data_IF_776406379522
#
_entry.id   IF_776406379522
#
_cell.length_a   1.000
_cell.length_b   1.000
_cell.length_c   1.000
_cell.angle_alpha   90.00
_cell.angle_beta   90.00
_cell.angle_gamma   90.00
#
_symmetry.space_group_name_H-M   'P 1'
#
loop_
_entity.id
_entity.type
_entity.pdbx_description
1 polymer ?
#
# COMPACT_ATOMS: atom_id res chain seq x y z
N UNK A 1 36.15 -25.04 5.53
CA UNK A 1 35.01 -24.96 6.23
C UNK A 1 34.81 -23.59 6.97
N UNK A 2 34.12 -22.83 5.96
CA UNK A 2 33.41 -21.99 7.02
C UNK A 2 32.33 -22.34 8.07
N UNK A 3 33.27 -21.56 8.95
CA UNK A 3 32.25 -21.21 10.30
C UNK A 3 31.06 -20.61 10.05
N UNK A 4 30.46 -20.90 11.13
CA UNK A 4 28.99 -20.39 10.55
C UNK A 4 28.73 -19.18 11.36
N UNK A 5 28.32 -17.88 10.78
CA UNK A 5 28.97 -16.76 11.84
C UNK A 5 28.21 -16.47 13.54
N UNK A 6 28.55 -16.08 13.73
CA UNK A 6 28.63 -16.04 15.77
C UNK A 6 27.03 -15.61 16.04
N UNK A 7 25.98 -16.25 15.87
CA UNK A 7 24.71 -16.58 16.61
C UNK A 7 24.77 -15.83 17.82
N UNK A 8 24.68 -14.29 17.87
CA UNK A 8 24.01 -14.21 19.00
C UNK A 8 23.36 -14.80 19.77
N UNK A 9 23.43 -15.71 21.21
CA UNK A 9 22.87 -16.17 21.76
C UNK A 9 21.23 -15.68 22.07
N UNK A 10 20.24 -15.77 21.72
CA UNK A 10 19.22 -15.39 21.88
C UNK A 10 18.67 -15.33 23.66
N UNK A 11 18.23 -14.26 24.36
CA UNK A 11 18.34 -14.69 25.55
C UNK A 11 16.60 -15.78 25.59
N UNK A 12 16.84 -16.53 26.73
CA UNK A 12 15.82 -17.18 26.63
C UNK A 12 14.46 -16.53 27.37
N UNK A 13 13.37 -16.71 26.24
CA UNK A 13 12.20 -15.67 26.68
C UNK A 13 11.52 -16.25 27.89
N UNK A 14 10.93 -15.30 28.40
CA UNK A 14 10.39 -15.50 30.00
C UNK A 14 8.85 -15.79 29.68
N UNK A 15 8.56 -16.38 30.78
CA UNK A 15 7.11 -16.52 30.52
C UNK A 15 6.00 -15.45 30.63
N UNK A 16 6.59 -13.85 31.38
CA UNK A 16 6.43 -12.77 31.19
C UNK A 16 6.36 -11.75 29.89
N UNK A 17 7.10 -12.23 28.84
CA UNK A 17 7.38 -12.10 27.66
C UNK A 17 6.15 -13.04 26.77
N UNK A 18 6.07 -14.30 27.04
CA UNK A 18 5.08 -15.30 26.47
C UNK A 18 3.75 -14.89 26.85
N UNK A 19 3.32 -14.66 27.50
CA UNK A 19 2.15 -14.11 28.39
C UNK A 19 1.96 -12.73 27.36
N UNK A 20 2.89 -11.46 27.21
CA UNK A 20 3.07 -10.50 26.61
C UNK A 20 2.79 -10.89 25.13
N UNK A 21 3.50 -11.55 24.62
CA UNK A 21 3.47 -11.89 22.73
C UNK A 21 1.63 -12.37 22.89
N UNK A 22 1.66 -13.71 23.56
CA UNK A 22 0.24 -14.21 23.14
C UNK A 22 -0.70 -13.03 23.36
N UNK A 23 -0.91 -12.01 24.42
CA UNK A 23 -1.90 -10.91 24.72
C UNK A 23 -1.75 -10.10 22.87
N UNK A 24 -0.66 -10.08 22.81
CA UNK A 24 -0.12 -8.74 21.96
C UNK A 24 -0.64 -9.59 20.21
N UNK A 25 -0.52 -10.93 20.09
CA UNK A 25 -0.95 -11.87 19.03
C UNK A 25 -2.48 -11.42 18.95
N UNK A 26 -3.35 -11.66 20.01
CA UNK A 26 -4.28 -11.40 20.05
C UNK A 26 -4.82 -10.17 19.56
N UNK A 27 -4.72 -9.39 20.26
CA UNK A 27 -5.00 -7.87 20.28
C UNK A 27 -4.57 -7.51 18.56
N UNK A 28 -3.47 -7.42 18.16
CA UNK A 28 -3.08 -7.01 16.87
C UNK A 28 -3.68 -8.22 15.71
N UNK A 29 -3.72 -9.19 15.94
CA UNK A 29 -4.66 -10.05 14.68
C UNK A 29 -5.74 -9.59 15.01
N UNK A 30 -6.01 -9.54 15.67
CA UNK A 30 -7.83 -8.67 15.73
C UNK A 30 -8.27 -7.58 14.84
N UNK A 31 -7.08 -6.51 15.00
CA UNK A 31 -7.18 -5.41 14.53
C UNK A 31 -7.00 -5.43 13.15
N UNK A 32 -5.94 -6.32 12.98
CA UNK A 32 -5.14 -5.87 11.52
C UNK A 32 -6.62 -6.51 10.38
N UNK A 33 -7.20 -7.67 11.35
CA UNK A 33 -8.31 -8.43 10.40
C UNK A 33 -9.37 -7.85 9.98
N UNK A 34 -9.88 -6.93 11.60
CA UNK A 34 -11.17 -5.49 11.23
C UNK A 34 -10.36 -4.89 10.45
N UNK A 35 -9.55 -4.18 10.26
CA UNK A 35 -8.71 -2.83 9.31
C UNK A 35 -8.95 -3.15 7.97
N UNK A 36 -8.26 -4.76 7.30
CA UNK A 36 -8.30 -5.18 6.31
C UNK A 36 -9.99 -5.52 5.81
N UNK A 37 -10.89 -5.65 6.73
CA UNK A 37 -12.77 -6.13 6.43
C UNK A 37 -13.07 -4.29 6.07
N UNK A 38 -12.45 -3.14 6.64
CA UNK A 38 -12.99 -1.96 6.41
C UNK A 38 -12.18 -1.45 5.29
N UNK A 39 -10.94 -1.64 5.34
CA UNK A 39 -10.20 -1.33 3.57
C UNK A 39 -11.15 -2.21 2.26
N UNK A 40 -11.39 -3.29 2.56
CA UNK A 40 -12.27 -4.35 1.75
C UNK A 40 -13.59 -3.38 1.18
N UNK A 41 -14.44 -3.32 2.30
CA UNK A 41 -15.37 -2.59 2.29
C UNK A 41 -15.32 -1.04 1.56
N UNK A 42 -14.19 -0.42 2.05
CA UNK A 42 -14.09 0.77 1.41
C UNK A 42 -13.71 0.69 -0.22
N UNK A 43 -12.56 -0.34 -0.40
CA UNK A 43 -12.35 -0.44 -1.79
C UNK A 43 -13.28 -1.15 -2.84
N UNK A 44 -14.32 -1.39 -2.48
CA UNK A 44 -15.61 -1.63 -3.38
C UNK A 44 -16.64 -0.75 -2.99
N UNK A 45 -16.47 0.09 -2.52
CA UNK A 45 -17.52 1.53 -2.61
C UNK A 45 -16.78 2.55 -3.25
N UNK A 46 -15.56 2.65 -3.38
CA UNK A 46 -14.40 3.05 -3.94
C UNK A 46 -14.93 2.97 -5.41
N UNK A 47 -14.89 1.56 -5.82
CA UNK A 47 -14.62 0.70 -7.19
C UNK A 47 -16.19 1.26 -7.19
N UNK A 48 -17.07 0.72 -6.95
CA UNK A 48 -18.73 1.30 -7.43
C UNK A 48 -18.56 2.44 -7.96
N UNK A 49 -18.26 3.76 -7.06
CA UNK A 49 -18.24 5.04 -7.34
C UNK A 49 -17.32 5.56 -8.42
N UNK A 50 -16.32 5.03 -8.36
CA UNK A 50 -15.30 4.77 -9.68
C UNK A 50 -16.29 4.69 -10.76
N UNK A 51 -17.11 3.39 -10.87
CA UNK A 51 -17.92 2.90 -12.09
C UNK A 51 -19.11 3.70 -12.32
N UNK A 52 -19.45 4.20 -11.18
CA UNK A 52 -20.54 5.11 -11.77
C UNK A 52 -20.36 6.83 -11.98
N UNK A 53 -18.88 7.26 -11.56
CA UNK A 53 -18.57 8.43 -11.91
C UNK A 53 -18.20 8.17 -13.48
N UNK A 54 -17.06 7.05 -13.64
CA UNK A 54 -17.28 7.04 -15.34
C UNK A 54 -17.92 6.52 -16.18
N UNK A 55 -18.73 6.22 -15.86
CA UNK A 55 -20.51 5.80 -16.68
C UNK A 55 -21.09 7.36 -16.79
N UNK A 56 -21.00 8.32 -15.94
CA UNK A 56 -21.48 9.28 -15.45
C UNK A 56 -20.82 10.05 -16.38
N UNK A 57 -19.20 10.05 -16.52
CA UNK A 57 -18.85 11.18 -17.11
C UNK A 57 -18.66 10.92 -18.79
N UNK A 58 -19.28 9.46 -19.21
CA UNK A 58 -19.14 9.11 -20.40
C UNK A 58 -20.65 9.82 -21.19
N UNK A 59 -21.33 9.78 -20.11
CA UNK A 59 -23.01 10.56 -20.70
C UNK A 59 -22.57 11.87 -20.81
N UNK A 60 -22.40 12.35 -20.13
CA UNK A 60 -21.67 14.28 -20.25
C UNK A 60 -20.79 14.36 -21.04
N UNK A 61 -20.18 13.86 -21.55
CA UNK A 61 -19.21 13.81 -22.52
C UNK A 61 -19.73 14.56 -23.56
N UNK A 62 -20.36 14.60 -24.56
CA UNK A 62 -21.10 14.96 -25.49
C UNK A 62 -21.46 16.78 -25.06
N UNK A 63 -21.99 16.41 -24.37
CA UNK A 63 -22.38 18.01 -23.59
C UNK A 63 -21.54 18.36 -23.11
N UNK A 64 -20.21 18.49 -22.62
CA UNK A 64 -18.92 19.11 -22.24
C UNK A 64 -18.15 19.54 -24.20
N UNK A 65 -18.28 18.34 -25.00
CA UNK A 65 -17.57 18.78 -25.96
C UNK A 65 -18.51 20.03 -26.74
N UNK A 66 -19.78 19.60 -26.67
CA UNK A 66 -20.60 20.86 -27.27
C UNK A 66 -20.29 22.26 -26.71
N UNK A 67 -20.28 22.58 -25.98
CA UNK A 67 -19.92 23.45 -24.67
C UNK A 67 -18.60 24.30 -25.31
N UNK A 68 -17.60 22.90 -25.29
CA UNK A 68 -16.43 23.70 -25.69
C UNK A 68 -16.45 24.02 -27.18
N UNK A 69 -17.18 23.54 -28.09
CA UNK A 69 -17.51 24.43 -29.55
C UNK A 69 -17.90 25.80 -29.31
N UNK A 70 -18.95 26.03 -28.43
CA UNK A 70 -19.89 27.17 -28.54
C UNK A 70 -18.73 28.01 -28.01
N UNK A 71 -17.92 27.92 -27.05
CA UNK A 71 -16.74 28.85 -26.56
C UNK A 71 -15.68 29.10 -27.79
N UNK A 72 -15.70 28.34 -28.55
CA UNK A 72 -14.50 28.54 -29.96
C UNK A 72 -14.38 29.03 -30.83
N UNK A 73 -16.27 29.84 -30.48
CA UNK A 73 -17.27 30.57 -31.95
C UNK A 73 -17.47 29.22 -32.99
N UNK A 74 -17.27 28.42 -32.64
CA UNK A 74 -17.15 27.43 -33.67
C UNK A 74 -16.17 26.60 -34.84
N UNK A 75 -14.68 27.57 -33.58
CA UNK A 75 -13.61 27.14 -34.77
C UNK A 75 -12.70 25.78 -34.19
N UNK A 76 -13.39 24.89 -33.21
CA UNK A 76 -13.39 23.80 -33.31
C UNK A 76 -14.22 22.87 -34.30
N UNK A 77 -12.93 21.74 -35.04
CA UNK A 77 -14.02 20.84 -35.68
C UNK A 77 -14.91 19.75 -34.77
N UNK A 78 -15.93 19.84 -35.58
CA UNK A 78 -17.48 19.18 -35.17
C UNK A 78 -17.13 17.74 -34.86
N UNK A 79 -16.64 17.51 -33.52
CA UNK A 79 -15.93 16.50 -32.95
C UNK A 79 -16.96 16.04 -32.14
N UNK A 80 -17.28 14.30 -33.36
CA UNK A 80 -18.52 13.86 -32.60
C UNK A 80 -17.64 13.21 -31.56
N UNK A 81 -18.53 12.60 -30.23
CA UNK A 81 -17.92 11.75 -28.86
C UNK A 81 -18.04 10.72 -29.28
N UNK A 82 -18.71 10.01 -30.69
CA UNK A 82 -18.83 8.89 -30.92
C UNK A 82 -17.29 8.44 -31.83
N UNK A 83 -16.93 9.67 -32.47
CA UNK A 83 -15.67 9.43 -33.20
C UNK A 83 -14.30 9.99 -32.66
N UNK A 84 -14.36 10.34 -31.27
CA UNK A 84 -13.70 10.40 -30.68
C UNK A 84 -12.81 9.30 -29.58
N UNK A 85 -14.41 8.87 -29.48
CA UNK A 85 -13.79 7.37 -28.17
C UNK A 85 -14.91 6.36 -28.80
N UNK A 86 -14.18 5.62 -29.68
CA UNK A 86 -14.63 4.29 -29.63
C UNK A 86 -15.49 3.63 -29.15
N UNK A 87 -16.48 2.58 -29.62
CA UNK A 87 -17.68 2.28 -29.02
C UNK A 87 -16.92 0.93 -27.57
N UNK A 88 -15.76 0.58 -28.35
CA UNK A 88 -15.56 -0.47 -27.21
C UNK A 88 -15.22 0.21 -25.64
N UNK A 89 -14.53 1.11 -25.67
CA UNK A 89 -13.62 2.11 -24.69
C UNK A 89 -14.27 2.04 -23.64
N UNK A 90 -15.75 2.07 -23.05
CA UNK A 90 -16.71 2.77 -21.94
C UNK A 90 -16.55 0.97 -21.64
N UNK A 91 -17.29 -0.21 -22.17
CA UNK A 91 -17.27 -0.83 -21.35
C UNK A 91 -15.55 -1.66 -21.48
N UNK A 92 -14.63 -1.79 -22.24
CA UNK A 92 -13.51 -2.09 -21.95
C UNK A 92 -13.02 -1.29 -20.49
N UNK A 93 -13.25 0.04 -20.38
CA UNK A 93 -12.96 0.80 -19.05
C UNK A 93 -13.50 0.54 -17.37
N UNK A 94 -14.75 0.31 -18.19
CA UNK A 94 -15.58 -0.23 -17.01
C UNK A 94 -15.41 -1.85 -16.43
N UNK A 95 -14.93 -2.68 -17.41
CA UNK A 95 -15.04 -3.71 -17.35
C UNK A 95 -13.35 -4.06 -16.75
N UNK A 96 -12.22 -3.48 -17.38
CA UNK A 96 -11.38 -3.40 -16.30
C UNK A 96 -11.36 -2.92 -15.11
N UNK A 97 -11.50 -1.62 -14.90
CA UNK A 97 -12.27 -1.22 -13.22
C UNK A 97 -12.84 -1.66 -12.59
N UNK A 98 -13.67 -2.88 -12.80
CA UNK A 98 -14.48 -3.38 -11.95
C UNK A 98 -13.51 -5.10 -11.70
N UNK A 99 -12.91 -5.66 -12.76
CA UNK A 99 -11.97 -6.81 -12.68
C UNK A 99 -11.01 -6.16 -11.30
N UNK A 100 -10.44 -4.90 -11.60
CA UNK A 100 -9.67 -4.28 -10.89
C UNK A 100 -10.03 -4.06 -9.48
N UNK A 101 -10.94 -3.45 -9.23
CA UNK A 101 -11.66 -3.95 -7.59
C UNK A 101 -11.92 -4.75 -7.30
N UNK A 102 -12.84 -5.85 -8.28
CA UNK A 102 -12.74 -7.12 -7.91
C UNK A 102 -11.31 -8.11 -7.17
N UNK A 103 -9.90 -7.90 -8.42
CA UNK A 103 -8.59 -8.69 -8.06
C UNK A 103 -8.26 -7.83 -6.51
N UNK A 104 -8.61 -6.28 -5.97
CA UNK A 104 -7.98 -5.93 -5.13
C UNK A 104 -8.73 -6.08 -3.72
N UNK A 105 -10.18 -5.99 -4.04
CA UNK A 105 -10.83 -6.73 -2.61
C UNK A 105 -10.97 -8.14 -2.31
N UNK A 106 -10.32 -9.10 -3.59
CA UNK A 106 -10.12 -9.80 -3.11
C UNK A 106 -8.44 -10.41 -2.33
N UNK A 107 -7.56 -9.34 -3.05
CA UNK A 107 -6.06 -9.70 -2.59
C UNK A 107 -6.18 -9.54 -0.75
N UNK A 108 -6.77 -8.42 -0.87
CA UNK A 108 -7.31 -8.17 0.69
C UNK A 108 -8.44 -9.16 1.76
N UNK A 109 -9.05 -9.70 0.87
CA UNK A 109 -9.81 -11.05 1.79
C UNK A 109 -8.79 -11.79 2.12
N UNK A 110 -8.05 -12.50 1.07
CA UNK A 110 -6.81 -13.47 0.89
C UNK A 110 -5.83 -12.95 1.70
N UNK A 111 -5.50 -11.90 2.14
CA UNK A 111 -4.46 -10.81 3.28
C UNK A 111 -4.86 -11.59 4.89
N UNK A 112 -6.57 -10.94 4.59
CA UNK A 112 -7.17 -11.46 5.73
C UNK A 112 -7.17 -12.38 6.46
N UNK A 113 -7.48 -13.58 5.54
CA UNK A 113 -7.67 -14.97 5.78
C UNK A 113 -6.17 -15.52 6.21
N UNK A 114 -5.27 -15.00 5.67
CA UNK A 114 -3.45 -15.12 5.95
C UNK A 114 -3.02 -15.07 6.96
N UNK A 115 -4.10 -13.74 8.21
CA UNK A 115 -3.81 -13.14 9.00
C UNK A 115 -4.40 -13.93 9.82
N UNK A 116 -5.23 -14.62 9.41
CA UNK A 116 -6.63 -15.19 10.73
C UNK A 116 -5.94 -16.44 10.79
N UNK A 117 -5.65 -17.36 9.87
CA UNK A 117 -4.72 -18.48 9.93
C UNK A 117 -3.41 -19.10 10.58
N UNK A 118 -2.58 -17.10 10.88
CA UNK A 118 -1.24 -17.59 11.36
C UNK A 118 -1.97 -17.38 12.81
N UNK A 119 -2.68 -16.21 12.84
CA UNK A 119 -3.43 -15.77 14.34
C UNK A 119 -3.76 -17.31 15.30
N UNK A 120 -4.41 -18.52 14.19
CA UNK A 120 -5.02 -19.36 14.87
C UNK A 120 -3.75 -20.41 15.48
N UNK A 121 -3.11 -20.74 14.37
CA UNK A 121 -1.86 -21.88 14.12
C UNK A 121 -1.39 -21.42 15.39
N UNK A 122 -0.64 -20.10 15.88
CA UNK A 122 -0.18 -19.42 16.96
C UNK A 122 -0.67 -19.50 18.20
N UNK A 123 -1.46 -19.48 18.19
CA UNK A 123 -2.52 -19.16 19.84
C UNK A 123 -3.16 -20.65 20.31
N UNK A 124 -3.07 -21.06 19.22
CA UNK A 124 -4.05 -22.61 19.23
C UNK A 124 -2.95 -23.64 18.04
N UNK A 125 -2.33 -24.36 18.27
CA UNK A 125 -1.36 -25.09 17.09
C UNK A 125 -2.18 -26.63 17.22
N UNK A 126 -2.49 -26.90 16.07
CA UNK A 126 -3.15 -28.26 15.88
C UNK A 126 -3.49 -28.54 14.22
N UNK A 127 -3.22 -29.89 14.16
CA UNK A 127 -3.39 -30.61 12.16
C UNK A 127 -4.18 -29.67 11.67
N UNK A 128 -5.60 -29.23 12.27
CA UNK A 128 -6.29 -28.73 11.37
C UNK A 128 -5.94 -26.95 11.10
N UNK A 129 -5.51 -26.62 12.28
CA UNK A 129 -5.15 -24.80 11.69
C UNK A 129 -3.34 -25.14 11.42
N UNK A 130 -2.90 -26.45 11.12
CA UNK A 130 -1.56 -26.23 10.47
C UNK A 130 -2.17 -26.25 8.69
N UNK A 131 -2.97 -27.19 8.91
CA UNK A 131 -3.75 -26.97 7.53
C UNK A 131 -4.36 -25.99 6.72
N UNK A 132 -5.15 -25.05 7.59
CA UNK A 132 -5.66 -24.08 7.08
C UNK A 132 -4.71 -23.16 6.51
N UNK A 133 -3.37 -22.83 7.37
CA UNK A 133 -2.29 -22.11 7.10
C UNK A 133 -1.59 -22.42 6.22
N UNK A 134 -1.69 -23.29 5.72
CA UNK A 134 -0.44 -23.73 4.77
C UNK A 134 -1.77 -23.53 3.17
N UNK A 135 -2.48 -23.74 3.36
CA UNK A 135 -3.75 -23.26 1.80
C UNK A 135 -3.67 -21.61 1.80
N UNK A 136 -4.14 -20.92 2.97
CA UNK A 136 -4.00 -20.05 2.72
C UNK A 136 -2.36 -19.13 2.35
N UNK A 137 -1.42 -19.61 2.80
CA UNK A 137 -0.31 -19.38 2.42
C UNK A 137 0.07 -19.61 0.80
N UNK A 138 -0.48 -21.00 0.33
CA UNK A 138 -0.70 -21.24 -0.84
C UNK A 138 -1.25 -20.42 -2.21
N UNK A 139 -2.18 -19.73 -1.31
CA UNK A 139 -3.08 -18.99 -1.71
C UNK A 139 -2.51 -17.50 -2.17
N UNK A 140 -1.65 -17.26 -1.24
CA UNK A 140 -0.78 -15.61 -1.29
C UNK A 140 0.23 -15.79 -2.01
N UNK A 141 0.95 -16.83 -2.08
CA UNK A 141 2.75 -16.74 -3.00
C UNK A 141 2.44 -16.45 -4.50
N UNK A 142 1.09 -16.59 -5.09
CA UNK A 142 1.15 -16.00 -6.53
C UNK A 142 0.93 -14.82 -6.35
N UNK A 143 0.15 -14.04 -5.48
CA UNK A 143 -0.21 -12.59 -5.26
C UNK A 143 1.29 -11.88 -4.62
N UNK A 144 2.20 -12.58 -3.84
CA UNK A 144 3.07 -12.04 -3.94
C UNK A 144 4.48 -11.89 -4.94
N UNK A 145 4.36 -13.45 -5.66
CA UNK A 145 4.99 -13.01 -7.20
C UNK A 145 4.24 -12.25 -7.87
N UNK A 146 2.74 -11.97 -8.05
CA UNK A 146 2.33 -11.05 -8.99
C UNK A 146 2.29 -9.60 -8.53
N UNK A 147 2.06 -9.45 -7.20
CA UNK A 147 2.88 -7.79 -6.73
C UNK A 147 4.59 -7.67 -7.34
N UNK A 148 4.95 -8.07 -7.15
CA UNK A 148 7.02 -8.11 -7.39
C UNK A 148 6.62 -8.12 -8.83
N UNK A 149 5.36 -8.54 -9.68
CA UNK A 149 6.00 -8.58 -10.91
C UNK A 149 5.39 -7.15 -11.50
N UNK A 150 3.74 -6.63 -10.33
CA UNK A 150 3.09 -5.47 -10.71
C UNK A 150 3.75 -4.43 -10.99
N UNK A 151 4.79 -3.49 -10.61
CA UNK A 151 5.70 -2.60 -10.72
C UNK A 151 6.64 -2.63 -11.96
N UNK A 152 6.97 -3.89 -12.17
CA UNK A 152 7.72 -3.71 -13.77
C UNK A 152 6.48 -3.84 -14.87
N UNK A 153 5.47 -3.99 -14.62
CA UNK A 153 4.37 -4.28 -15.47
C UNK A 153 4.23 -2.61 -15.89
N UNK A 154 3.44 -2.09 -14.83
CA UNK A 154 3.42 -0.64 -14.70
C UNK A 154 4.69 0.27 -15.26
N UNK A 155 5.96 -0.12 -14.98
CA UNK A 155 6.62 0.55 -15.71
C UNK A 155 6.74 0.29 -17.25
N UNK A 156 6.42 -0.55 -17.70
CA UNK A 156 5.91 -0.96 -19.52
C UNK A 156 5.39 0.07 -19.85
N UNK A 157 3.90 0.41 -18.92
CA UNK A 157 3.10 1.39 -19.85
C UNK A 157 3.45 3.04 -20.14
N UNK A 158 4.27 3.71 -19.41
CA UNK A 158 4.89 4.87 -19.88
C UNK A 158 6.20 4.74 -20.84
N UNK A 159 6.90 3.53 -20.28
CA UNK A 159 7.68 3.50 -21.25
C UNK A 159 7.37 2.86 -22.82
N UNK A 160 5.95 2.76 -23.05
CA UNK A 160 5.41 1.92 -24.36
C UNK A 160 4.67 3.31 -25.11
N UNK A 161 3.80 3.94 -24.16
CA UNK A 161 3.26 5.16 -24.37
C UNK A 161 3.71 6.31 -24.69
N UNK A 162 4.86 6.75 -24.09
CA UNK A 162 5.88 7.69 -24.50
C UNK A 162 6.45 7.89 -25.55
N UNK A 163 7.03 6.85 -26.29
CA UNK A 163 7.55 6.89 -27.64
C UNK A 163 6.18 6.39 -28.55
N UNK A 164 5.02 5.54 -28.22
CA UNK A 164 3.97 5.31 -29.18
C UNK A 164 3.26 6.58 -29.69
N UNK A 165 2.99 7.45 -28.41
CA UNK A 165 2.56 8.84 -28.14
C UNK A 165 3.15 9.78 -29.20
N UNK A 166 4.47 10.29 -28.98
CA UNK A 166 5.32 10.99 -30.22
C UNK A 166 5.26 10.56 -30.88
N UNK A 167 5.62 9.29 -31.54
CA UNK A 167 5.48 8.60 -32.90
C UNK A 167 4.38 8.70 -33.54
N UNK A 168 3.19 8.78 -33.00
CA UNK A 168 1.62 8.75 -33.62
C UNK A 168 2.01 10.63 -33.85
N UNK A 169 1.66 11.37 -32.99
CA UNK A 169 1.88 13.15 -33.38
C UNK A 169 2.81 13.02 -34.19
N UNK A 170 3.81 12.53 -34.39
CA UNK A 170 4.99 12.50 -35.62
C UNK A 170 4.12 12.33 -36.82
N UNK A 171 3.08 11.43 -36.74
CA UNK A 171 2.87 11.17 -37.77
C UNK A 171 1.42 11.32 -38.50
N UNK A 172 0.96 12.24 -37.48
CA UNK A 172 -0.56 12.95 -37.39
C UNK A 172 -0.59 14.53 -37.23
N UNK A 173 0.69 15.00 -37.33
CA UNK A 173 1.25 16.43 -37.39
C UNK A 173 2.39 16.51 -36.77
N UNK A 174 3.20 16.72 -38.24
CA UNK A 174 4.15 16.59 -38.83
C UNK A 174 5.28 18.04 -37.91
N UNK A 175 4.05 19.35 -38.35
CA UNK A 175 4.72 20.58 -38.19
C UNK A 175 4.46 21.15 -36.58
N UNK A 176 3.37 20.68 -35.86
CA UNK A 176 3.46 20.74 -34.32
C UNK A 176 4.48 20.11 -34.44
N UNK A 177 4.85 18.31 -34.30
CA UNK A 177 6.45 18.36 -33.72
C UNK A 177 7.50 18.88 -34.07
N UNK A 178 7.75 19.30 -35.22
CA UNK A 178 8.64 19.92 -35.74
C UNK A 178 8.79 21.79 -34.58
N UNK A 179 8.17 21.89 -34.19
CA UNK A 179 8.23 23.35 -33.22
C UNK A 179 8.52 22.89 -31.63
N UNK A 180 8.11 21.80 -31.12
CA UNK A 180 8.53 21.18 -29.54
C UNK A 180 9.40 21.10 -29.74
N UNK A 181 10.26 20.56 -30.71
CA UNK A 181 11.92 20.41 -30.63
C UNK A 181 12.38 19.24 -29.90
N UNK A 182 11.39 18.06 -29.47
CA UNK A 182 11.62 16.99 -29.00
C UNK A 182 12.58 16.11 -29.76
N UNK A 183 13.70 16.17 -30.01
CA UNK A 183 14.59 15.00 -30.46
C UNK A 183 14.40 13.82 -29.54
N UNK A 184 15.56 12.65 -30.07
CA UNK A 184 15.71 11.46 -29.75
C UNK A 184 16.08 11.30 -28.85
N UNK A 185 16.82 12.31 -28.44
CA UNK A 185 17.78 12.68 -27.00
C UNK A 185 16.67 12.92 -25.77
N UNK A 186 15.59 13.58 -25.60
CA UNK A 186 15.14 14.58 -25.02
C UNK A 186 14.02 13.08 -24.74
N UNK A 187 13.40 12.23 -25.85
CA UNK A 187 12.65 11.23 -25.30
C UNK A 187 13.69 9.87 -24.67
N UNK A 188 14.96 10.24 -25.03
CA UNK A 188 16.07 8.89 -24.28
C UNK A 188 16.13 9.56 -22.91
N UNK A 189 15.85 10.89 -22.64
CA UNK A 189 16.21 11.34 -21.29
C UNK A 189 14.67 11.50 -20.54
N UNK A 190 13.52 11.69 -20.86
CA UNK A 190 12.78 11.23 -20.68
C UNK A 190 12.58 9.41 -20.03
N UNK A 191 12.97 8.64 -21.19
CA UNK A 191 12.87 7.53 -21.05
C UNK A 191 13.70 6.33 -19.52
N UNK A 192 14.72 7.43 -19.24
CA UNK A 192 16.04 7.33 -18.49
C UNK A 192 15.39 7.57 -16.96
N UNK A 193 14.34 9.07 -16.92
CA UNK A 193 14.21 9.14 -15.93
C UNK A 193 12.78 8.53 -15.71
N UNK A 194 12.48 8.19 -16.42
CA UNK A 194 11.27 7.17 -15.69
C UNK A 194 11.46 5.85 -15.41
N UNK A 195 12.45 5.37 -15.65
CA UNK A 195 13.52 4.14 -15.14
C UNK A 195 13.99 4.10 -13.97
N UNK A 196 15.08 5.53 -13.62
CA UNK A 196 15.66 5.43 -12.26
C UNK A 196 14.84 5.83 -11.59
N UNK A 197 14.17 6.60 -12.13
CA UNK A 197 12.42 7.20 -10.96
C UNK A 197 11.68 5.92 -10.40
N UNK A 198 10.96 5.33 -11.12
CA UNK A 198 10.67 4.04 -10.92
C UNK A 198 11.43 2.69 -10.12
N UNK A 199 12.81 2.65 -10.34
CA UNK A 199 13.58 1.37 -10.12
C UNK A 199 13.82 1.33 -8.50
N UNK A 200 13.93 2.86 -7.73
CA UNK A 200 13.67 2.43 -6.34
C UNK A 200 12.63 1.94 -5.84
N UNK A 201 11.17 2.37 -6.20
CA UNK A 201 9.87 1.32 -6.40
C UNK A 201 9.77 0.13 -6.36
N UNK A 202 10.28 -0.45 -7.19
CA UNK A 202 10.42 -1.52 -7.68
C UNK A 202 11.63 -2.29 -6.84
N UNK A 203 12.26 -1.96 -6.45
CA UNK A 203 13.34 -2.83 -5.58
C UNK A 203 12.82 -2.91 -3.80
N UNK A 204 12.26 -1.51 -3.72
CA UNK A 204 11.91 -1.96 -2.16
C UNK A 204 10.73 -2.54 -2.25
N UNK A 205 9.24 -2.50 -3.30
CA UNK A 205 8.34 -3.37 -3.35
C UNK A 205 8.99 -4.72 -3.06
N UNK A 206 9.75 -5.29 -4.12
CA UNK A 206 10.73 -6.76 -4.21
C UNK A 206 11.09 -7.08 -2.54
N UNK A 207 11.86 -6.42 -2.26
CA UNK A 207 12.49 -6.65 -0.88
C UNK A 207 11.10 -6.62 0.43
N UNK A 208 10.56 -5.78 0.22
CA UNK A 208 8.72 -5.76 1.51
C UNK A 208 8.00 -7.39 0.99
N UNK A 209 8.09 -7.60 -0.51
CA UNK A 209 7.47 -8.80 -0.40
C UNK A 209 8.04 -10.55 -0.31
N UNK A 210 9.12 -10.10 -0.81
CA UNK A 210 10.53 -10.71 -0.67
C UNK A 210 10.50 -11.57 0.79
N UNK A 211 10.87 -10.44 1.84
CA UNK A 211 10.70 -10.45 3.40
C UNK A 211 9.57 -11.07 4.20
N UNK A 212 7.98 -10.48 3.51
CA UNK A 212 7.35 -11.44 3.78
C UNK A 212 6.82 -12.66 3.51
N UNK A 213 6.63 -12.96 2.37
CA UNK A 213 7.18 -14.31 2.13
C UNK A 213 7.96 -15.37 2.94
N UNK A 214 9.44 -14.64 2.89
CA UNK A 214 10.43 -15.37 4.26
C UNK A 214 9.95 -16.00 5.42
N UNK A 215 9.02 -14.82 5.83
CA UNK A 215 8.47 -14.62 7.39
C UNK A 215 7.63 -15.85 7.30
N UNK A 216 6.34 -15.78 6.17
CA UNK A 216 5.14 -16.77 5.97
C UNK A 216 5.71 -17.91 5.94
N UNK A 217 6.94 -18.66 5.07
CA UNK A 217 7.34 -20.07 4.64
C UNK A 217 7.99 -20.57 6.58
N UNK A 218 8.26 -19.29 7.03
CA UNK A 218 9.30 -19.71 7.92
C UNK A 218 8.55 -20.55 9.39
N UNK A 219 6.69 -19.57 9.50
CA UNK A 219 5.74 -20.03 10.25
C UNK A 219 5.13 -21.10 10.06
N UNK A 220 5.11 -21.50 7.93
CA UNK A 220 4.25 -22.81 7.55
C UNK A 220 5.93 -23.75 8.57
N UNK A 221 6.88 -23.29 8.16
CA UNK A 221 7.93 -24.53 8.41
C UNK A 221 8.15 -25.06 10.25
N UNK A 222 7.70 -24.27 10.66
CA UNK A 222 7.81 -24.27 12.34
C UNK A 222 6.24 -25.00 12.86
N UNK A 223 5.46 -25.12 11.90
CA UNK A 223 4.26 -26.03 12.16
C UNK A 223 4.55 -27.47 11.72
N UNK A 224 5.54 -27.86 11.29
CA UNK A 224 6.15 -29.16 10.70
C UNK A 224 7.11 -29.48 12.01
N UNK A 225 8.41 -28.37 11.81
CA UNK A 225 9.38 -28.58 12.18
C UNK A 225 10.29 -27.49 13.31
N UNK A 226 10.86 -28.36 13.99
CA UNK A 226 11.27 -26.84 15.05
C UNK A 226 12.30 -25.86 14.43
N UNK A 227 11.88 -25.14 13.86
CA UNK A 227 12.60 -24.39 13.10
C UNK A 227 12.44 -22.56 14.17
N UNK A 228 13.72 -21.92 14.53
CA UNK A 228 12.96 -20.57 14.55
C UNK A 228 12.50 -19.35 13.33
N UNK A 229 11.87 -18.92 14.19
CA UNK A 229 11.49 -17.90 12.65
C UNK A 229 11.37 -16.15 13.19
N UNK A 230 11.86 -16.13 14.36
CA UNK A 230 12.92 -14.61 15.33
C UNK A 230 13.63 -13.70 14.07
N UNK A 231 14.62 -15.10 12.85
CA UNK A 231 15.46 -14.37 12.20
C UNK A 231 14.72 -13.63 10.95
N UNK A 232 13.77 -14.74 10.69
CA UNK A 232 12.89 -14.39 9.83
C UNK A 232 12.12 -12.86 10.19
N UNK A 233 11.44 -13.10 11.08
CA UNK A 233 10.49 -11.45 11.61
C UNK A 233 11.16 -10.23 11.95
N UNK A 234 12.44 -10.77 12.06
CA UNK A 234 13.62 -9.42 12.31
C UNK A 234 14.36 -8.57 10.69
N UNK A 235 14.18 -10.03 9.81
CA UNK A 235 14.44 -9.31 8.24
C UNK A 235 12.98 -8.95 7.58
N UNK A 236 11.91 -8.75 8.35
CA UNK A 236 11.22 -7.53 7.82
C UNK A 236 10.84 -6.50 8.55
N UNK A 237 11.24 -6.49 9.72
CA UNK A 237 11.25 -4.92 10.46
C UNK A 237 11.36 -3.86 9.79
N UNK A 238 12.81 -3.47 9.55
CA UNK A 238 13.37 -2.66 9.27
C UNK A 238 12.57 -2.07 7.53
N UNK A 239 11.99 -3.11 7.03
CA UNK A 239 10.96 -2.60 5.56
C UNK A 239 10.11 -2.34 5.95
N UNK A 240 9.07 -2.79 6.89
CA UNK A 240 7.52 -2.30 7.89
C UNK A 240 7.90 -1.00 8.24
N UNK A 241 9.18 -0.73 9.01
CA UNK A 241 9.59 0.79 9.38
C UNK A 241 9.58 1.82 8.51
N UNK A 242 10.14 1.48 7.40
CA UNK A 242 10.76 2.62 6.39
C UNK A 242 9.37 2.76 5.67
N UNK A 243 8.23 1.82 4.78
CA UNK A 243 6.92 1.71 4.57
C UNK A 243 5.84 2.96 5.77
N UNK A 244 6.37 2.49 6.95
CA UNK A 244 5.48 2.82 8.05
C UNK A 244 5.87 4.67 7.95
N UNK A 245 7.43 5.17 7.95
CA UNK A 245 8.17 6.30 7.56
C UNK A 245 6.96 7.11 6.60
N UNK A 246 7.22 6.54 5.57
CA UNK A 246 6.65 7.14 3.85
C UNK A 246 5.18 6.94 4.29
N UNK A 247 4.19 6.10 4.65
CA UNK A 247 2.62 6.66 5.12
C UNK A 247 2.86 7.71 6.04
N UNK A 248 3.68 7.88 6.69
CA UNK A 248 3.33 8.98 7.35
C UNK A 248 3.39 10.59 6.54
N UNK A 249 4.46 10.08 6.40
CA UNK A 249 4.67 11.88 5.15
C UNK A 249 3.80 11.90 4.35
N UNK A 250 3.60 10.89 3.56
CA UNK A 250 2.46 10.95 2.62
C UNK A 250 0.87 11.13 3.35
N UNK A 251 0.44 10.54 4.34
CA UNK A 251 -0.48 11.48 5.15
C UNK A 251 -0.77 12.54 5.86
N UNK A 252 0.94 13.22 6.12
CA UNK A 252 1.23 14.42 6.69
C UNK A 252 0.75 15.44 5.18
N UNK A 253 1.31 15.23 3.66
CA UNK A 253 0.76 15.78 2.69
C UNK A 253 -0.22 15.82 1.86
N UNK A 254 -1.18 14.31 2.31
CA UNK A 254 -2.26 14.88 2.32
C UNK A 254 -3.42 15.48 2.77
N UNK A 255 -2.82 15.70 4.31
CA UNK A 255 -3.50 16.30 5.18
C UNK A 255 -3.63 17.92 5.05
N UNK A 256 -1.73 18.61 4.37
CA UNK A 256 -1.24 19.48 4.31
C UNK A 256 -2.12 20.17 3.01
N UNK A 257 -2.42 19.37 2.07
CA UNK A 257 -3.31 19.84 0.84
C UNK A 257 -4.70 19.55 0.77
N UNK A 258 -5.03 18.70 1.46
CA UNK A 258 -6.90 18.89 1.92
C UNK A 258 -7.44 19.85 3.06
N UNK A 259 -6.84 19.95 3.77
CA UNK A 259 -6.89 20.99 5.03
C UNK A 259 -6.93 22.84 4.40
N UNK A 260 -5.92 22.98 3.29
CA UNK A 260 -6.11 24.63 3.31
C UNK A 260 -7.21 24.25 1.98
N UNK A 261 -7.33 22.88 1.28
CA UNK A 261 -8.46 22.90 0.04
C UNK A 261 -9.97 23.08 0.82
N UNK A 262 -10.20 23.19 1.89
CA UNK A 262 -11.61 23.10 3.05
C UNK A 262 -11.44 24.45 3.39
N UNK A 263 -10.82 25.09 3.54
CA UNK A 263 -10.64 26.29 4.15
C UNK A 263 -10.78 27.62 3.17
N UNK A 264 -10.29 27.41 2.05
CA UNK A 264 -10.16 27.97 0.97
C UNK A 264 -11.53 28.15 0.18
N UNK A 265 -12.32 26.87 0.24
CA UNK A 265 -13.42 26.64 -0.26
C UNK A 265 -14.45 27.55 0.55
N UNK A 266 -14.24 28.23 1.48
CA UNK A 266 -15.24 28.65 2.55
C UNK A 266 -14.80 30.30 1.59
N UNK A 267 -13.82 30.55 1.48
CA UNK A 267 -13.59 32.44 0.82
C UNK A 267 -14.23 32.49 -0.41
N UNK A 268 -14.06 31.28 -1.46
CA UNK A 268 -14.76 31.04 -2.98
C UNK A 268 -16.04 31.88 -3.05
N UNK A 269 -17.04 31.11 -2.14
CA UNK A 269 -18.29 31.15 -2.07
C UNK A 269 -18.86 33.03 -1.98
N UNK A 270 -17.54 33.70 -1.76
CA UNK A 270 -17.92 35.20 -1.49
C UNK A 270 -17.14 36.13 -2.37
N UNK A 271 -15.81 35.65 -3.43
CA UNK A 271 -15.48 36.28 -3.92
C UNK A 271 -16.66 36.64 -5.53
N UNK A 272 -16.88 37.89 -5.87
CA UNK A 272 -17.73 38.65 -6.71
C UNK A 272 -16.77 38.14 -8.62
N UNK A 273 -16.89 36.85 -8.78
CA UNK A 273 -16.13 37.06 -10.60
C UNK A 273 -17.23 37.23 -11.45
N UNK A 274 -16.94 39.06 -11.67
CA UNK A 274 -17.80 39.64 -12.14
C UNK A 274 -16.73 39.45 -14.28
N UNK A 275 -16.64 38.53 -14.47
CA UNK A 275 -16.26 38.11 -15.69
C UNK A 275 -16.83 37.01 -16.09
N UNK A 276 -17.37 37.46 -17.62
CA UNK A 276 -18.72 37.03 -18.31
C UNK A 276 -17.82 36.21 -18.93
N UNK A 277 -16.42 36.27 -19.52
CA UNK A 277 -16.00 34.92 -20.08
C UNK A 277 -16.02 33.62 -19.52
N UNK A 278 -15.51 33.85 -17.98
CA UNK A 278 -15.76 32.70 -17.62
C UNK A 278 -16.94 32.43 -16.69
N UNK A 279 -17.98 33.37 -17.13
CA UNK A 279 -19.76 32.38 -16.76
C UNK A 279 -20.00 32.05 -17.59
N UNK A 280 -19.51 32.30 -18.79
CA UNK A 280 -20.00 31.47 -20.06
C UNK A 280 -19.17 30.10 -20.09
N UNK A 281 -18.07 29.88 -19.69
CA UNK A 281 -17.31 28.62 -19.37
C UNK A 281 -17.73 27.95 -18.19
N UNK A 282 -18.65 28.02 -17.70
CA UNK A 282 -19.37 27.82 -16.60
C UNK A 282 -18.84 27.76 -15.22
N UNK A 283 -17.29 28.62 -15.02
CA UNK A 283 -16.29 28.57 -14.29
C UNK A 283 -17.57 29.91 -13.27
N UNK A 284 -18.32 29.36 -12.78
CA UNK A 284 -19.00 30.40 -11.56
C UNK A 284 -18.64 30.03 -10.00
N UNK A 285 -18.21 31.41 -9.47
CA UNK A 285 -17.81 30.95 -7.56
C UNK A 285 -18.73 29.54 -6.93
N UNK A 286 -19.63 29.08 -7.46
CA UNK A 286 -20.29 27.66 -6.92
C UNK A 286 -19.86 26.72 -7.51
N UNK A 287 -19.55 26.65 -9.10
CA UNK A 287 -18.74 25.50 -9.84
C UNK A 287 -16.97 25.70 -9.23
N UNK A 288 -16.46 26.71 -8.61
CA UNK A 288 -15.24 26.32 -8.01
C UNK A 288 -15.05 25.96 -6.67
N UNK A 289 -16.18 26.46 -6.07
CA UNK A 289 -16.15 25.81 -4.51
C UNK A 289 -16.75 24.68 -4.62
N UNK A 290 -17.67 23.64 -5.59
CA UNK A 290 -18.11 22.16 -5.40
C UNK A 290 -16.44 21.54 -5.49
N UNK A 291 -15.85 22.06 -6.60
CA UNK A 291 -14.74 21.64 -7.49
C UNK A 291 -13.14 21.44 -6.19
N UNK A 292 -13.54 22.66 -5.41
CA UNK A 292 -12.31 22.67 -4.13
C UNK A 292 -12.91 21.86 -3.14
N UNK A 293 -14.51 21.73 -2.62
CA UNK A 293 -14.56 20.82 -2.09
C UNK A 293 -14.79 18.82 -2.48
N UNK A 294 -14.99 18.74 -3.42
CA UNK A 294 -14.42 17.87 -3.80
C UNK A 294 -13.57 17.19 -3.92
N UNK A 295 -12.42 17.96 -4.09
CA UNK A 295 -10.57 17.83 -4.18
C UNK A 295 -10.68 17.34 -2.53
N UNK A 296 -10.96 18.34 -1.81
CA UNK A 296 -10.79 18.32 -0.59
C UNK A 296 -11.54 17.20 0.51
N UNK A 297 -12.59 16.85 -0.22
CA UNK A 297 -13.45 15.38 0.44
C UNK A 297 -12.47 14.13 -0.47
N UNK A 298 -11.83 14.12 -1.38
CA UNK A 298 -10.67 12.68 -2.23
C UNK A 298 -9.42 13.25 -0.71
N UNK A 299 -8.84 14.47 -0.87
CA UNK A 299 -7.81 14.35 -0.22
C UNK A 299 -8.30 13.53 1.48
N UNK A 300 -9.30 14.37 1.84
CA UNK A 300 -9.18 13.71 2.93
C UNK A 300 -9.94 11.99 3.17
N UNK A 301 -10.56 11.26 2.41
CA UNK A 301 -10.60 10.35 2.11
C UNK A 301 -9.46 9.46 1.45
N UNK A 302 -8.61 10.13 1.26
CA UNK A 302 -6.82 9.69 0.88
C UNK A 302 -6.45 9.67 2.04
N UNK A 303 -6.61 10.50 2.83
CA UNK A 303 -5.79 10.67 4.39
C UNK A 303 -6.45 10.14 5.30
N UNK A 304 -7.64 9.41 5.55
CA UNK A 304 -8.34 8.14 6.25
C UNK A 304 -7.67 6.79 5.37
N UNK A 305 -7.53 6.66 4.23
CA UNK A 305 -6.84 5.16 3.81
C UNK A 305 -5.61 5.17 4.26
N UNK A 306 -4.89 6.22 4.08
CA UNK A 306 -3.70 6.40 4.45
C UNK A 306 -2.97 6.05 5.83
N UNK A 307 -4.16 6.75 6.76
CA UNK A 307 -4.20 6.44 8.23
C UNK A 307 -3.92 5.25 8.55
N UNK A 308 -5.64 4.06 7.84
CA UNK A 308 -6.05 3.08 7.69
C UNK A 308 -4.54 2.11 7.20
N UNK A 309 -3.88 2.61 7.00
CA UNK A 309 -2.65 1.84 5.85
C UNK A 309 -1.56 1.58 6.91
N UNK A 310 -1.74 3.32 7.59
CA UNK A 310 -0.34 3.58 8.77
C UNK A 310 -0.69 2.28 9.83
N UNK A 311 -1.80 2.14 10.64
CA UNK A 311 -1.91 1.66 11.87
C UNK A 311 -2.18 0.54 10.87
N UNK A 312 -2.75 -0.39 9.97
CA UNK A 312 -2.32 -1.65 9.61
C UNK A 312 -0.79 -2.01 9.41
N UNK A 313 0.43 -0.96 9.32
CA UNK A 313 1.27 -1.11 9.37
C UNK A 313 1.92 -1.61 10.85
N UNK A 314 1.78 -0.42 11.74
CA UNK A 314 2.32 -0.38 13.10
C UNK A 314 1.94 -1.53 13.28
N UNK A 315 0.56 -1.83 13.47
CA UNK A 315 0.19 -3.43 13.85
C UNK A 315 0.93 -4.68 13.52
N UNK A 316 1.01 -4.68 11.86
CA UNK A 316 1.52 -5.92 11.18
C UNK A 316 3.08 -6.09 11.43
N UNK A 317 4.13 -5.16 11.80
CA UNK A 317 5.25 -4.83 12.38
C UNK A 317 5.16 -5.50 13.97
N UNK A 318 4.39 -5.56 14.75
CA UNK A 318 3.81 -5.79 16.22
C UNK A 318 3.80 -7.12 16.12
N UNK A 319 2.55 -7.49 14.99
CA UNK A 319 2.19 -9.12 15.43
C UNK A 319 3.53 -10.20 14.64
N UNK A 320 3.94 -9.74 13.69
CA UNK A 320 5.20 -10.68 12.97
C UNK A 320 5.90 -10.80 14.75
N UNK A 321 6.80 -10.18 14.82
CA UNK A 321 7.35 -10.01 16.39
C UNK A 321 6.66 -10.81 17.40
N UNK A 322 5.68 -10.63 17.88
CA UNK A 322 4.55 -11.66 18.46
C UNK A 322 4.80 -13.12 18.72
N UNK A 323 4.22 -13.01 17.26
CA UNK A 323 3.95 -14.43 16.49
C UNK A 323 5.55 -15.05 16.50
N UNK A 324 6.60 -14.45 16.46
CA UNK A 324 7.80 -15.43 16.51
C UNK A 324 8.11 -15.39 17.96
N UNK A 325 7.96 -14.57 18.76
CA UNK A 325 8.18 -14.78 20.15
C UNK A 325 7.50 -16.14 20.57
N UNK A 326 5.99 -16.15 20.48
CA UNK A 326 5.25 -17.44 20.70
C UNK A 326 5.28 -19.03 20.28
N UNK A 327 5.75 -18.73 18.93
CA UNK A 327 6.62 -19.67 18.47
C UNK A 327 7.93 -20.11 18.46
N UNK A 328 8.55 -19.40 18.91
CA UNK A 328 9.97 -20.06 19.27
C UNK A 328 9.97 -20.15 20.81
N UNK A 329 9.38 -19.87 21.44
CA UNK A 329 9.17 -20.46 23.16
C UNK A 329 9.02 -22.18 23.32
N UNK A 330 8.51 -22.85 22.19
CA UNK A 330 8.57 -24.03 22.24
C UNK A 330 9.88 -24.67 21.24
N UNK A 331 10.77 -23.91 21.40
CA UNK A 331 11.75 -25.03 20.91
C UNK A 331 12.22 -25.88 21.82
N UNK A 332 13.20 -27.10 21.37
CA UNK A 332 13.54 -28.16 22.68
C UNK A 332 14.91 -27.62 22.72
N UNK A 333 15.75 -27.37 23.83
CA UNK A 333 16.87 -27.13 23.83
C UNK A 333 17.41 -25.47 24.01
N UNK A 334 16.08 -24.82 24.56
CA UNK A 334 16.13 -23.17 24.89
C UNK A 334 16.57 -23.23 26.38
N UNK A 335 17.61 -23.22 26.78
CA UNK A 335 17.53 -23.21 28.47
C UNK A 335 16.81 -22.35 28.86
N UNK A 336 15.67 -22.68 29.62
CA UNK A 336 14.75 -21.91 30.45
C UNK A 336 15.40 -21.58 31.37
N UNK A 337 16.17 -20.51 31.97
CA UNK A 337 16.21 -20.09 33.13
C UNK A 337 15.58 -19.71 34.04
N UNK A 338 15.37 -20.34 35.41
CA UNK A 338 14.40 -20.19 36.11
C UNK A 338 15.24 -18.79 36.72
N UNK A 339 14.27 -17.54 37.18
CA UNK A 339 14.44 -16.16 37.34
C UNK A 339 15.80 -16.31 39.07
N UNK A 340 16.74 -16.55 38.27
CA UNK A 340 17.79 -15.85 39.16
C UNK A 340 18.59 -14.84 38.77
N UNK A 341 17.98 -14.01 40.10
CA UNK A 341 18.53 -12.83 39.55
C UNK A 341 20.39 -12.71 40.28
N UNK A 342 21.33 -12.34 38.82
CA UNK A 342 22.63 -12.73 38.98
C UNK A 342 22.98 -11.64 40.31
N UNK A 343 22.43 -10.81 41.05
CA UNK A 343 22.74 -10.51 41.66
C UNK A 343 22.10 -11.22 43.57
N UNK A 344 21.40 -12.36 43.03
CA UNK A 344 20.94 -13.28 44.47
C UNK A 344 22.01 -14.08 45.12
N UNK A 345 23.02 -14.00 44.55
CA UNK A 345 23.92 -15.09 45.53
C UNK A 345 24.24 -15.26 46.75
N UNK A 346 24.04 -16.10 47.43
CA UNK A 346 24.45 -16.34 48.84
C UNK A 346 25.48 -15.12 49.27
N UNK A 347 25.33 -14.01 49.98
CA UNK A 347 25.72 -13.15 50.58
C UNK A 347 27.05 -13.91 51.57
N UNK A 348 28.53 -13.76 50.74
CA UNK A 348 29.51 -14.00 51.74
C UNK A 348 29.35 -13.41 52.86
N UNK A 349 29.73 -13.57 54.32
CA UNK A 349 30.04 -13.07 55.35
C UNK A 349 31.77 -12.48 54.79
N UNK A 350 31.69 -10.81 54.46
CA UNK A 350 33.18 -10.96 54.74
C UNK A 350 33.90 -11.22 55.89
N UNK A 351 34.73 -12.24 55.88
CA UNK A 351 35.56 -13.00 56.77
C UNK A 351 37.03 -11.98 56.63
N UNK A 352 37.06 -11.40 57.88
CA UNK A 352 38.56 -10.37 58.27
C UNK A 352 38.23 -9.00 58.65
N UNK A 353 37.50 -8.85 59.77
CA UNK A 353 37.75 -7.57 60.52
C UNK A 353 37.64 -7.91 62.10
N UNK A 354 37.96 -8.37 62.72
CA UNK A 354 38.31 -8.86 64.14
C UNK A 354 37.95 -7.12 64.23
N UNK A 355 37.12 -6.53 65.65
CA UNK A 355 37.64 -5.51 66.11
C UNK A 355 38.76 -5.51 67.21
N UNK A 356 40.02 -4.98 67.00
CA UNK A 356 40.71 -4.40 68.27
C UNK A 356 41.25 -3.25 68.07
#
# INVERSE_FOLDING_TARGET
MTQPPPSFPELPITAAELAAARAGVTVRGGRIMGTLGVLAALSALGGLLGFWALWWSFGELPRWLASLNELSDGDLPQLNAAELVPAWALPSLLGLGLLATALYVWAILVARQTVGAVWDQTLNPGPDHTGALERSVRTVRPWIVLGQIAPILQLLIPLLAVPLTFGLIRQLDPQTFQGVGFGPAEIGAIVLGVVVQSLPTVIITWLILAAIRRWLDAVVARAHTPVPVRPAARGVDPWLLFTLVLLVLGLAGLLLGGLPLLAFSAFVGSAPLNDPDLAALGITPAALRAVLLVGAAAMLLGAFIYLLLTLLMGWSRGFASNVATVLDAGLPGRPVMPAHDPWSGPVQPAQGREPY
#
